data_IF_661844255281
#
_entry.id   IF_661844255281
#
_cell.length_a   1.000
_cell.length_b   1.000
_cell.length_c   1.000
_cell.angle_alpha   90.00
_cell.angle_beta   90.00
_cell.angle_gamma   90.00
#
_symmetry.space_group_name_H-M   'P 1'
#
loop_
_entity.id
_entity.type
_entity.pdbx_description
1 polymer ?
#
# COMPACT_ATOMS: atom_id res chain seq x y z
N UNK A 1 -10.03 9.80 -10.01
CA UNK A 1 -9.23 9.14 -9.33
C UNK A 1 -9.71 8.20 -8.12
N UNK A 2 -9.54 7.19 -7.07
CA UNK A 2 -9.84 6.88 -6.00
C UNK A 2 -8.85 5.98 -5.20
N UNK A 3 -8.95 6.64 -3.60
CA UNK A 3 -7.91 6.56 -2.80
C UNK A 3 -7.65 4.81 -2.89
N UNK A 4 -8.79 4.10 -2.27
CA UNK A 4 -8.77 2.88 -2.10
C UNK A 4 -9.23 1.64 -3.01
N UNK A 5 -7.66 0.91 -3.53
CA UNK A 5 -7.68 0.50 -4.73
C UNK A 5 -8.53 -0.88 -5.00
N UNK A 6 -9.43 -1.10 -3.96
CA UNK A 6 -10.31 -2.37 -4.35
C UNK A 6 -11.50 -1.19 -5.16
N UNK A 7 -11.92 -0.15 -4.89
CA UNK A 7 -13.07 0.80 -5.68
C UNK A 7 -12.51 0.74 -6.97
N UNK A 8 -11.13 1.40 -6.70
CA UNK A 8 -10.07 1.51 -8.66
C UNK A 8 -10.73 -0.03 -9.42
N UNK A 9 -10.32 -0.85 -8.46
CA UNK A 9 -10.52 -2.13 -9.66
C UNK A 9 -11.74 -2.56 -9.69
N UNK A 10 -13.00 -2.06 -9.21
CA UNK A 10 -14.42 -2.60 -9.26
C UNK A 10 -14.61 -1.45 -10.01
N UNK A 11 -14.35 -0.30 -10.26
CA UNK A 11 -15.10 0.47 -11.48
C UNK A 11 -14.02 0.45 -13.24
N UNK A 12 -13.05 -0.47 -12.55
CA UNK A 12 -12.12 -0.24 -14.19
C UNK A 12 -12.78 -1.87 -14.60
N UNK A 13 -12.87 -2.69 -13.91
CA UNK A 13 -13.65 -4.10 -13.80
C UNK A 13 -15.07 -3.99 -14.59
N UNK A 14 -15.85 -3.02 -14.64
CA UNK A 14 -16.72 -3.10 -14.27
C UNK A 14 -17.36 -1.74 -16.23
N UNK A 15 -16.02 -1.41 -16.61
CA UNK A 15 -16.00 -0.79 -17.64
C UNK A 15 -16.51 0.63 -18.13
N UNK A 16 -16.22 1.54 -17.09
CA UNK A 16 -16.65 2.45 -16.63
C UNK A 16 -16.27 3.40 -17.45
N UNK A 17 -17.20 4.55 -18.19
CA UNK A 17 -17.50 5.35 -19.23
C UNK A 17 -15.96 6.19 -19.09
N UNK A 18 -15.60 6.29 -17.81
CA UNK A 18 -14.71 7.51 -17.54
C UNK A 18 -13.47 6.67 -16.98
N UNK A 19 -12.29 7.38 -17.44
CA UNK A 19 -10.70 7.02 -17.16
C UNK A 19 -10.47 6.73 -16.01
N UNK A 20 -10.61 5.54 -14.93
CA UNK A 20 -10.84 5.62 -13.60
C UNK A 20 -8.66 5.37 -13.40
N UNK A 21 -8.24 6.31 -12.18
CA UNK A 21 -6.81 5.92 -11.72
C UNK A 21 -7.13 5.73 -10.21
N UNK A 22 -6.31 4.46 -9.79
CA UNK A 22 -5.98 4.05 -8.86
C UNK A 22 -5.11 5.63 -8.06
N UNK A 23 -5.25 5.78 -6.91
CA UNK A 23 -4.51 7.08 -6.72
C UNK A 23 -2.71 6.66 -6.78
N UNK A 24 -2.35 5.38 -6.18
CA UNK A 24 -0.96 5.13 -6.28
C UNK A 24 -0.51 5.43 -7.50
N UNK A 25 -1.41 5.05 -8.84
CA UNK A 25 -0.64 5.03 -10.30
C UNK A 25 -0.74 6.95 -10.49
N UNK A 26 -2.05 7.44 -10.30
CA UNK A 26 -2.16 8.77 -10.38
C UNK A 26 -1.28 9.72 -9.66
N UNK A 27 -0.83 9.57 -8.16
CA UNK A 27 0.63 9.89 -7.96
C UNK A 27 2.02 9.85 -8.64
N UNK A 28 2.00 8.88 -8.95
CA UNK A 28 3.23 8.43 -9.56
C UNK A 28 3.49 8.67 -11.33
N UNK A 29 2.18 9.22 -11.87
CA UNK A 29 1.80 9.39 -13.07
C UNK A 29 1.81 11.35 -13.35
N UNK A 30 0.98 11.60 -12.83
CA UNK A 30 0.65 13.12 -12.53
C UNK A 30 1.15 13.93 -11.17
N UNK A 31 1.34 13.94 -10.50
CA UNK A 31 1.55 14.26 -9.09
C UNK A 31 3.71 14.18 -9.14
N UNK A 32 4.15 13.19 -9.10
CA UNK A 32 5.25 13.35 -8.65
C UNK A 32 6.47 13.96 -9.64
N UNK A 33 5.90 13.79 -10.79
CA UNK A 33 6.67 14.52 -11.89
C UNK A 33 6.98 15.86 -11.82
N UNK A 34 5.94 16.52 -10.62
CA UNK A 34 5.82 18.20 -10.41
C UNK A 34 6.24 18.61 -8.88
N UNK A 35 6.79 17.20 -8.36
CA UNK A 35 7.92 17.49 -7.27
C UNK A 35 8.85 17.69 -6.82
N UNK A 36 9.57 18.36 -6.33
CA UNK A 36 11.30 17.81 -5.75
C UNK A 36 11.10 16.94 -4.29
N UNK A 37 11.37 16.13 -4.57
CA UNK A 37 11.55 14.67 -3.71
C UNK A 37 12.93 14.70 -3.11
N UNK A 38 12.65 14.75 -1.46
CA UNK A 38 13.95 15.00 -1.15
C UNK A 38 13.45 13.50 -0.21
N UNK A 39 14.31 12.13 -0.34
CA UNK A 39 14.11 10.63 -0.40
C UNK A 39 14.22 10.65 1.32
N UNK A 40 13.61 10.44 2.52
CA UNK A 40 14.20 9.83 3.46
C UNK A 40 14.23 8.83 3.07
N UNK A 41 15.69 8.34 4.73
CA UNK A 41 16.43 7.44 4.41
C UNK A 41 16.40 6.42 5.83
N UNK A 42 15.23 5.83 5.69
CA UNK A 42 14.49 4.65 6.20
C UNK A 42 14.47 3.48 5.22
N UNK A 43 14.78 2.27 5.99
CA UNK A 43 14.17 1.07 5.50
C UNK A 43 12.70 0.99 5.84
N UNK A 44 11.69 0.83 4.76
CA UNK A 44 10.12 1.02 5.08
C UNK A 44 9.30 -0.76 4.20
N UNK A 45 8.17 -0.68 4.71
CA UNK A 45 7.25 -2.05 4.46
C UNK A 45 6.72 -1.41 3.50
N UNK A 46 6.41 -2.57 2.58
CA UNK A 46 5.29 -2.57 1.38
C UNK A 46 4.47 -3.63 1.21
N UNK A 47 2.92 -3.02 1.12
CA UNK A 47 2.30 -4.12 1.16
C UNK A 47 1.01 -4.12 -0.31
N UNK A 48 1.43 -4.22 -1.37
CA UNK A 48 0.51 -4.27 -2.49
C UNK A 48 -0.87 -4.90 -2.24
N UNK A 49 -1.77 -4.70 -2.02
CA UNK A 49 -3.26 -4.99 -1.22
C UNK A 49 -3.78 -6.27 -3.08
N UNK A 50 -4.48 -7.22 -2.75
CA UNK A 50 -4.90 -8.03 -4.00
C UNK A 50 -5.54 -7.63 -4.96
N UNK A 51 -6.39 -6.68 -4.57
CA UNK A 51 -7.37 -6.10 -5.75
C UNK A 51 -6.04 -5.37 -6.56
N UNK A 52 -5.55 -4.39 -6.36
CA UNK A 52 -3.98 -3.59 -6.64
C UNK A 52 -3.52 -4.34 -7.75
N UNK A 53 -3.10 -5.91 -7.22
CA UNK A 53 -2.37 -6.82 -7.93
C UNK A 53 -2.48 -6.99 -8.96
N UNK A 54 -4.22 -7.82 -8.84
CA UNK A 54 -5.14 -7.95 -9.59
C UNK A 54 -5.40 -6.96 -11.24
N UNK A 55 -4.88 -5.83 -11.12
CA UNK A 55 -5.13 -4.56 -11.91
C UNK A 55 -3.58 -4.44 -12.27
N UNK A 56 -2.34 -5.04 -12.02
CA UNK A 56 -0.97 -5.23 -12.48
C UNK A 56 -0.37 -3.94 -11.98
N UNK A 57 -0.93 -3.13 -10.73
CA UNK A 57 -0.55 -1.92 -10.85
C UNK A 57 1.01 -2.17 -9.60
N UNK A 58 1.17 -3.20 -9.43
CA UNK A 58 2.32 -3.53 -8.61
C UNK A 58 3.61 -3.18 -9.01
N UNK A 59 3.80 -2.71 -10.08
CA UNK A 59 4.92 -2.16 -10.65
C UNK A 59 5.32 -0.44 -10.08
N UNK A 60 4.38 0.24 -10.70
CA UNK A 60 3.70 1.87 -10.04
C UNK A 60 3.56 1.89 -8.41
N UNK A 61 3.01 0.65 -7.86
CA UNK A 61 3.29 0.94 -6.46
C UNK A 61 4.72 0.96 -5.78
N UNK A 62 5.47 -0.18 -6.18
CA UNK A 62 7.27 -0.10 -6.00
C UNK A 62 7.95 1.11 -6.42
N UNK A 63 7.26 1.45 -8.01
CA UNK A 63 8.27 2.55 -8.51
C UNK A 63 8.20 3.91 -7.35
N UNK A 64 6.72 3.95 -7.14
CA UNK A 64 6.28 5.10 -6.39
C UNK A 64 7.05 5.19 -4.91
N UNK A 65 7.01 4.14 -4.14
CA UNK A 65 7.74 4.09 -2.53
C UNK A 65 9.35 4.42 -3.02
N UNK A 66 9.81 3.41 -4.12
CA UNK A 66 11.02 3.49 -4.50
C UNK A 66 12.03 5.37 -4.77
N UNK A 67 10.91 6.34 -5.24
CA UNK A 67 10.74 7.60 -5.41
C UNK A 67 11.15 7.97 -4.24
N UNK A 68 10.67 7.69 -2.54
CA UNK A 68 10.50 8.69 -1.76
C UNK A 68 11.66 8.10 -0.68
N UNK A 69 12.26 6.92 -0.75
CA UNK A 69 13.34 6.36 0.20
C UNK A 69 14.43 6.19 -0.19
N UNK A 70 15.46 6.63 0.18
CA UNK A 70 16.91 5.46 -0.18
C UNK A 70 17.22 4.24 0.54
N UNK A 71 16.33 3.89 1.49
CA UNK A 71 16.01 2.68 2.14
C UNK A 71 15.92 1.50 1.47
N UNK A 72 15.65 0.30 1.95
CA UNK A 72 15.20 -0.65 1.66
C UNK A 72 13.79 -0.99 1.68
N UNK A 73 12.96 -1.22 0.50
CA UNK A 73 11.75 -1.26 0.25
C UNK A 73 11.15 -2.81 0.43
N UNK A 74 11.23 -3.51 1.99
CA UNK A 74 10.82 -4.68 2.05
C UNK A 74 9.48 -4.97 1.91
N UNK A 75 8.89 -6.25 1.11
CA UNK A 75 7.44 -6.94 0.72
C UNK A 75 7.80 -8.28 1.24
N UNK A 76 6.83 -8.93 1.89
CA UNK A 76 6.46 -10.01 2.23
C UNK A 76 5.38 -10.53 0.67
N UNK A 77 6.11 -11.49 -0.09
CA UNK A 77 5.86 -12.39 -1.35
C UNK A 77 4.52 -13.84 -0.45
N UNK A 78 4.45 -13.80 0.15
CA UNK A 78 3.85 -14.79 0.36
C UNK A 78 2.40 -14.36 0.76
N UNK A 79 2.20 -13.46 1.46
CA UNK A 79 1.06 -13.04 2.01
C UNK A 79 0.09 -12.00 1.01
N UNK A 80 -0.32 -12.66 0.07
CA UNK A 80 -1.43 -11.95 -0.96
C UNK A 80 -2.05 -11.27 -0.69
N UNK A 81 -3.03 -11.56 0.33
CA UNK A 81 -3.96 -11.39 1.13
C UNK A 81 -4.22 -10.66 2.23
N UNK A 82 -4.40 -9.82 2.90
CA UNK A 82 -4.40 -9.43 4.32
C UNK A 82 -5.79 -9.92 5.26
N UNK A 83 -6.95 -10.86 4.75
CA UNK A 83 -7.61 -11.12 5.41
C UNK A 83 -8.65 -10.04 5.91
N UNK A 84 -8.68 -9.08 5.27
CA UNK A 84 -9.57 -8.12 6.14
C UNK A 84 -10.51 -7.92 5.26
N UNK A 85 -10.77 -8.10 4.29
CA UNK A 85 -11.75 -8.73 3.50
C UNK A 85 -13.15 -7.61 2.72
N UNK A 86 -12.69 -5.89 2.73
CA UNK A 86 -13.78 -4.85 2.68
C UNK A 86 -13.37 -4.68 4.08
N UNK A 87 -14.58 -4.77 5.22
CA UNK A 87 -15.10 -4.33 6.16
C UNK A 87 -15.40 -5.67 7.04
N UNK A 88 -15.09 -6.94 6.43
CA UNK A 88 -15.38 -7.98 6.91
C UNK A 88 -14.51 -8.86 8.39
N UNK A 89 -13.11 -8.10 8.19
CA UNK A 89 -12.34 -8.08 9.51
C UNK A 89 -12.45 -7.11 10.66
N UNK A 90 -13.56 -6.45 10.58
CA UNK A 90 -13.68 -5.88 11.76
C UNK A 90 -14.97 -7.09 12.54
N UNK A 91 -15.76 -7.85 11.94
CA UNK A 91 -16.72 -8.82 12.01
C UNK A 91 -16.40 -10.09 12.29
N UNK A 92 -15.12 -10.34 11.99
CA UNK A 92 -14.37 -12.02 11.72
C UNK A 92 -12.81 -11.64 12.19
N UNK A 93 -12.45 -11.23 12.89
CA UNK A 93 -11.21 -11.20 13.08
C UNK A 93 -9.77 -12.13 12.92
N UNK A 94 -10.91 -13.44 12.96
CA UNK A 94 -10.08 -14.31 12.74
C UNK A 94 -9.10 -14.57 11.26
N UNK A 95 -10.30 -13.89 10.42
CA UNK A 95 -9.53 -14.14 8.66
C UNK A 95 -8.25 -13.59 8.81
N UNK A 96 -8.16 -11.98 9.44
CA UNK A 96 -7.13 -11.27 9.30
C UNK A 96 -5.81 -12.02 10.03
N UNK A 97 -5.93 -12.47 11.32
CA UNK A 97 -5.23 -13.04 12.11
C UNK A 97 -4.58 -14.26 11.36
N UNK A 98 -5.44 -15.52 10.71
CA UNK A 98 -5.01 -16.25 9.98
C UNK A 98 -4.47 -15.78 8.69
N UNK A 99 -4.83 -15.09 7.95
CA UNK A 99 -4.03 -14.67 7.06
C UNK A 99 -2.54 -13.70 6.97
N UNK A 100 -2.74 -13.39 8.49
CA UNK A 100 -1.19 -12.31 8.39
C UNK A 100 -0.29 -13.32 9.35
N UNK A 101 -0.17 -14.22 9.52
CA UNK A 101 0.09 -14.82 10.63
C UNK A 101 2.01 -15.38 9.64
N UNK A 102 1.81 -15.49 8.62
CA UNK A 102 3.28 -15.24 8.02
C UNK A 102 4.11 -13.80 7.99
N UNK A 103 3.01 -12.83 7.74
CA UNK A 103 3.19 -11.68 7.24
C UNK A 103 3.67 -11.34 8.59
N UNK A 104 3.28 -10.99 9.86
CA UNK A 104 4.06 -10.45 11.26
C UNK A 104 5.42 -11.44 11.43
N UNK A 105 5.46 -12.82 11.26
CA UNK A 105 6.80 -13.59 11.42
C UNK A 105 7.76 -12.46 10.52
N UNK A 106 7.82 -12.17 9.28
CA UNK A 106 8.76 -11.70 8.52
C UNK A 106 9.00 -10.63 8.79
N UNK A 107 7.91 -9.49 9.18
CA UNK A 107 8.08 -8.24 9.47
C UNK A 107 9.04 -8.20 11.02
N UNK A 108 8.77 -8.98 11.85
CA UNK A 108 9.23 -9.39 13.50
C UNK A 108 10.72 -9.62 13.28
N UNK A 109 11.39 -9.69 12.09
CA UNK A 109 12.25 -10.45 11.61
C UNK A 109 13.15 -8.75 11.17
N UNK A 110 11.99 -7.58 10.60
CA UNK A 110 13.04 -6.43 9.95
C UNK A 110 12.87 -5.24 11.24
N UNK A 111 13.91 -4.59 10.80
CA UNK A 111 13.81 -3.30 11.83
C UNK A 111 13.20 -2.26 10.96
N UNK A 112 11.98 -2.47 10.57
CA UNK A 112 11.15 -1.12 9.83
C UNK A 112 10.41 -0.59 10.92
N UNK A 113 9.90 0.77 11.01
CA UNK A 113 8.97 1.55 11.97
C UNK A 113 7.63 1.37 11.25
N UNK A 114 7.78 1.64 10.32
CA UNK A 114 6.46 1.85 9.34
C UNK A 114 6.66 1.29 7.92
N UNK A 115 5.44 0.63 7.61
CA UNK A 115 5.03 -0.08 6.50
C UNK A 115 3.89 0.80 5.22
N UNK A 116 3.67 0.34 4.32
CA UNK A 116 3.19 1.63 3.45
C UNK A 116 1.62 0.50 2.45
N UNK A 117 0.65 0.82 2.21
CA UNK A 117 -0.13 0.26 1.30
C UNK A 117 -1.16 1.67 0.83
N UNK A 118 -2.18 0.79 -0.16
CA UNK A 118 -2.89 1.64 -0.93
C UNK A 118 -4.74 1.40 -0.45
N UNK A 119 -4.81 1.04 0.84
CA UNK A 119 -6.57 0.75 1.27
C UNK A 119 -6.22 0.95 2.99
N UNK A 120 -7.22 1.83 3.20
CA UNK A 120 -7.32 1.59 4.49
C UNK A 120 -7.78 0.48 5.44
N UNK A 121 -8.29 -0.46 4.91
CA UNK A 121 -8.58 -1.73 5.64
C UNK A 121 -7.66 -2.49 5.83
N UNK A 122 -6.38 -2.47 4.41
CA UNK A 122 -5.44 -3.26 4.86
C UNK A 122 -4.64 -2.58 5.95
N UNK A 123 -4.48 -1.62 5.83
CA UNK A 123 -3.72 -0.57 7.15
C UNK A 123 -4.18 -0.90 8.51
N UNK A 124 -5.42 -0.88 8.54
CA UNK A 124 -5.61 -1.39 9.87
C UNK A 124 -5.24 -2.61 10.29
N UNK A 125 -5.66 -3.75 9.05
CA UNK A 125 -5.57 -5.00 9.31
C UNK A 125 -3.79 -5.33 9.50
N UNK A 126 -3.18 -4.61 9.19
CA UNK A 126 -1.80 -5.30 8.72
C UNK A 126 -1.12 -4.37 10.01
N UNK A 127 -1.65 -3.04 10.70
CA UNK A 127 -1.55 -2.29 12.13
C UNK A 127 -1.72 -3.25 13.45
N UNK A 128 -2.87 -3.91 12.83
CA UNK A 128 -2.65 -4.73 14.03
C UNK A 128 -2.49 -6.51 14.30
N UNK A 129 -2.25 -6.88 13.09
CA UNK A 129 -1.15 -7.90 12.92
C UNK A 129 0.06 -7.94 13.37
N UNK A 130 0.66 -6.84 12.96
CA UNK A 130 2.31 -6.52 13.03
C UNK A 130 2.68 -6.06 14.37
N UNK A 131 1.93 -4.99 14.96
CA UNK A 131 2.20 -3.79 16.03
C UNK A 131 3.37 -2.54 15.02
N UNK A 132 2.68 -2.78 13.74
CA UNK A 132 3.87 -1.85 13.06
C UNK A 132 2.72 -0.85 12.47
N UNK A 133 3.35 1.12 12.63
CA UNK A 133 2.59 1.55 11.41
C UNK A 133 2.49 1.42 10.68
N UNK A 134 0.96 0.66 9.68
CA UNK A 134 0.98 0.65 8.37
C UNK A 134 0.04 1.67 8.10
N UNK A 135 0.10 2.70 6.89
CA UNK A 135 -0.34 3.82 6.30
C UNK A 135 -0.24 3.64 4.75
N UNK A 136 -1.17 5.08 4.11
CA UNK A 136 -1.65 4.49 3.13
C UNK A 136 -0.02 5.12 2.17
N UNK A 137 0.12 5.03 0.75
CA UNK A 137 1.63 5.31 0.34
C UNK A 137 1.80 6.57 -0.31
N UNK A 138 0.69 7.40 -0.13
CA UNK A 138 0.28 8.83 -0.67
C UNK A 138 1.22 9.42 0.88
N UNK A 139 0.83 9.27 2.09
CA UNK A 139 1.44 10.07 3.43
C UNK A 139 3.20 9.81 3.16
N UNK A 140 3.86 9.30 2.49
CA UNK A 140 5.03 8.48 2.43
C UNK A 140 5.59 9.71 1.13
N UNK A 141 5.07 10.21 0.30
CA UNK A 141 5.43 11.02 -0.83
C UNK A 141 4.78 11.90 -0.07
N UNK A 142 3.62 12.31 0.37
CA UNK A 142 4.04 13.98 1.07
C UNK A 142 5.24 14.38 2.16
N UNK A 143 5.23 13.56 2.84
CA UNK A 143 5.99 13.65 3.72
C UNK A 143 7.76 14.35 3.03
N UNK A 144 7.86 13.14 1.89
CA UNK A 144 9.66 13.69 1.33
C UNK A 144 8.99 14.53 -0.10
N UNK A 145 8.19 14.84 0.30
CA UNK A 145 8.08 16.16 -1.20
C UNK A 145 7.36 17.64 -0.59
N UNK A 146 8.27 19.00 -2.21
CA UNK A 146 7.60 19.88 -1.99
C UNK A 146 7.27 20.10 -3.70
N UNK A 147 6.48 21.37 -3.72
CA UNK A 147 5.88 21.63 -4.84
C UNK A 147 7.05 22.66 -5.84
N UNK A 148 7.66 22.36 -7.06
CA UNK A 148 8.39 23.09 -7.32
C UNK A 148 7.77 24.10 -8.25
#
# INVERSE_FOLDING_TARGET
MLDHSACSAKLISDHSKYEIYDLSEYLLKFIAPKLRIDKINENVGLYIMCAARKLGLNENIIKLTKLCTNGKVLIDNDTYCCGFAGYKGFFKPQLNISATKGFKKFYAKTNIKRGFSTSSTCEIGLSDATGISWQHIAYLLDECSEAI
#
